data_IF_456809032188
#
_entry.id   IF_456809032188
#
_cell.length_a   1.000
_cell.length_b   1.000
_cell.length_c   1.000
_cell.angle_alpha   90.00
_cell.angle_beta   90.00
_cell.angle_gamma   90.00
#
_symmetry.space_group_name_H-M   'P 1'
#
loop_
_entity.id
_entity.type
_entity.pdbx_description
1 polymer ?
#
# COMPACT_ATOMS: atom_id res chain seq x y z
N UNK A 1 13.23 5.14 -16.56
CA UNK A 1 12.81 4.47 -15.22
C UNK A 1 11.95 5.17 -14.49
N UNK A 2 10.60 4.77 -13.73
CA UNK A 2 9.58 6.33 -13.53
C UNK A 2 10.29 6.36 -12.17
N UNK A 3 10.06 7.98 -12.05
CA UNK A 3 11.03 8.92 -10.58
C UNK A 3 9.44 8.21 -9.87
N UNK A 4 8.39 8.45 -10.16
CA UNK A 4 6.73 8.23 -9.53
C UNK A 4 7.30 6.98 -9.09
N UNK A 5 7.77 5.81 -9.33
CA UNK A 5 7.96 4.31 -8.88
C UNK A 5 8.59 4.28 -7.84
N UNK A 6 10.22 5.11 -7.72
CA UNK A 6 11.10 4.87 -7.03
C UNK A 6 10.77 5.43 -6.06
N UNK A 7 9.78 6.81 -5.64
CA UNK A 7 9.77 7.85 -4.73
C UNK A 7 8.60 6.76 -3.76
N UNK A 8 7.46 6.18 -4.74
CA UNK A 8 6.59 4.76 -3.98
C UNK A 8 7.57 4.21 -2.99
N UNK A 9 8.23 3.76 -3.46
CA UNK A 9 9.06 2.27 -3.18
C UNK A 9 9.75 3.08 -2.22
N UNK A 10 10.11 4.13 -1.93
CA UNK A 10 10.85 4.78 -0.77
C UNK A 10 10.11 4.53 -0.08
N UNK A 11 8.76 5.40 -0.27
CA UNK A 11 7.62 5.58 0.87
C UNK A 11 7.10 4.92 1.55
N UNK A 12 7.07 3.81 0.73
CA UNK A 12 6.19 2.29 1.19
C UNK A 12 7.43 1.76 2.25
N UNK A 13 8.11 1.55 1.87
CA UNK A 13 9.50 0.79 3.04
C UNK A 13 10.08 1.49 3.92
N UNK A 14 9.42 3.04 4.52
CA UNK A 14 9.89 3.56 5.29
C UNK A 14 8.56 4.18 6.12
N UNK A 15 7.89 3.39 6.13
CA UNK A 15 6.70 3.73 7.08
C UNK A 15 7.01 3.82 8.77
N UNK A 16 6.68 4.31 9.28
CA UNK A 16 6.66 4.31 10.89
C UNK A 16 6.87 2.56 11.41
N UNK A 17 6.49 1.60 11.07
CA UNK A 17 6.44 0.54 12.19
C UNK A 17 7.03 -0.86 10.87
N UNK A 18 7.66 -1.42 11.14
CA UNK A 18 8.03 -3.12 10.73
C UNK A 18 7.36 -3.63 10.55
N UNK A 19 5.75 -3.94 10.20
CA UNK A 19 5.21 -4.11 10.26
C UNK A 19 3.88 -3.48 8.79
N UNK A 20 3.90 -2.57 8.81
CA UNK A 20 3.63 -1.49 7.76
C UNK A 20 4.57 -1.39 6.48
N UNK A 21 5.59 -1.41 6.78
CA UNK A 21 7.20 -2.12 6.05
C UNK A 21 7.33 -3.19 5.57
N UNK A 22 6.82 -4.24 5.90
CA UNK A 22 6.50 -5.43 5.29
C UNK A 22 5.22 -5.47 4.44
N UNK A 23 4.27 -4.92 4.91
CA UNK A 23 2.89 -5.29 4.16
C UNK A 23 2.44 -4.07 3.14
N UNK A 24 3.04 -3.05 3.15
CA UNK A 24 3.34 -1.77 2.02
C UNK A 24 4.18 -1.73 1.16
N UNK A 25 5.02 -1.79 1.72
CA UNK A 25 6.45 -2.14 1.35
C UNK A 25 7.02 -3.29 0.38
N UNK A 26 6.50 -4.46 1.21
CA UNK A 26 6.45 -6.07 0.50
C UNK A 26 5.49 -5.49 -0.52
N UNK A 27 4.53 -4.89 -0.71
CA UNK A 27 3.41 -5.07 -1.93
C UNK A 27 4.19 -3.92 -2.67
N UNK A 28 4.61 -3.37 -2.70
CA UNK A 28 5.35 -2.38 -3.79
C UNK A 28 6.11 -2.94 -4.35
N UNK A 29 7.30 -3.56 -3.32
CA UNK A 29 8.37 -4.25 -4.29
C UNK A 29 8.12 -5.40 -5.30
N UNK A 30 6.90 -6.19 -4.67
CA UNK A 30 6.38 -7.00 -5.85
C UNK A 30 5.35 -6.26 -7.36
N UNK A 31 4.63 -5.43 -6.70
CA UNK A 31 3.72 -4.92 -7.59
C UNK A 31 3.68 -3.61 -8.23
N UNK A 32 4.82 -2.51 -7.68
CA UNK A 32 4.22 -0.97 -8.54
C UNK A 32 4.75 -1.50 -9.80
N UNK A 33 5.94 -2.12 -10.51
CA UNK A 33 5.54 -1.98 -11.87
C UNK A 33 4.54 -2.51 -12.74
N UNK A 34 4.17 -3.45 -12.10
CA UNK A 34 2.67 -4.50 -12.46
C UNK A 34 1.50 -2.59 -12.69
N UNK A 35 1.77 -1.97 -12.15
CA UNK A 35 0.15 -1.17 -11.50
C UNK A 35 0.26 -0.50 -13.04
N UNK A 36 -1.44 -0.27 -13.12
CA UNK A 36 -1.66 0.91 -14.05
C UNK A 36 -1.39 2.13 -13.66
N UNK A 37 -1.16 2.91 -14.36
CA UNK A 37 -1.11 4.94 -14.47
C UNK A 37 -2.05 5.39 -13.17
N UNK A 38 -3.56 5.14 -12.89
CA UNK A 38 -4.48 4.74 -12.04
C UNK A 38 -4.26 4.46 -11.33
N UNK A 39 -3.44 2.82 -11.12
CA UNK A 39 -3.46 2.31 -9.60
C UNK A 39 -2.22 2.88 -8.79
N UNK A 40 -1.49 3.52 -9.50
CA UNK A 40 0.00 3.85 -9.22
C UNK A 40 -0.53 5.23 -7.95
N UNK A 41 -1.52 5.89 -8.86
CA UNK A 41 -2.19 7.15 -8.24
C UNK A 41 -2.84 6.75 -7.12
N UNK A 42 -3.73 5.93 -7.12
CA UNK A 42 -4.38 5.32 -5.84
C UNK A 42 -3.42 4.81 -4.85
N UNK A 43 -2.37 4.52 -5.16
CA UNK A 43 -1.06 3.63 -4.11
C UNK A 43 -0.76 4.90 -3.41
N UNK A 44 -0.03 6.10 -4.40
CA UNK A 44 0.06 7.32 -3.88
C UNK A 44 -0.79 7.92 -3.05
N UNK A 45 -2.08 8.34 -3.20
CA UNK A 45 -3.49 8.31 -2.38
C UNK A 45 -3.16 8.04 -1.12
N UNK A 46 -3.44 6.28 -0.86
CA UNK A 46 -3.05 5.57 0.10
C UNK A 46 -2.16 5.57 0.95
N UNK A 47 -0.79 6.26 0.60
CA UNK A 47 0.33 5.93 1.31
C UNK A 47 0.48 7.34 2.20
N UNK A 48 -0.71 8.50 2.00
CA UNK A 48 -1.06 9.72 2.39
C UNK A 48 -1.86 9.54 3.92
N UNK A 49 -2.18 8.01 3.90
CA UNK A 49 -2.94 7.47 5.29
C UNK A 49 -1.72 7.25 6.81
N UNK A 50 -2.10 7.46 7.47
CA UNK A 50 -1.39 7.30 8.93
C UNK A 50 -0.69 5.38 9.07
N UNK A 51 -0.28 4.94 9.22
CA UNK A 51 0.04 4.00 9.61
C UNK A 51 -0.60 3.18 10.68
N UNK A 52 -1.21 3.72 11.47
CA UNK A 52 -1.89 3.34 12.91
C UNK A 52 -3.59 3.39 11.53
N UNK A 53 -4.30 4.19 10.98
CA UNK A 53 -4.81 3.82 9.78
C UNK A 53 -4.80 2.47 8.82
N UNK A 54 -3.91 2.73 8.21
CA UNK A 54 -3.26 1.25 7.59
C UNK A 54 -3.55 0.40 8.22
N UNK A 55 -2.93 -0.22 9.43
CA UNK A 55 -2.55 -1.75 10.19
C UNK A 55 -4.18 -1.43 11.22
N UNK A 56 -4.71 -0.48 11.36
CA UNK A 56 -5.91 -1.35 11.68
C UNK A 56 -6.96 -2.02 10.58
N UNK A 57 -6.83 -1.33 9.18
CA UNK A 57 -7.69 -1.70 7.80
C UNK A 57 -7.01 -3.25 7.53
N UNK A 58 -5.53 -3.19 7.87
CA UNK A 58 -5.06 -4.60 7.08
C UNK A 58 -4.88 -5.19 8.36
N UNK A 59 -4.68 -4.95 9.26
CA UNK A 59 -4.00 -6.28 10.31
C UNK A 59 -5.17 -6.39 11.31
N UNK A 60 -5.81 -5.31 11.66
CA UNK A 60 -7.01 -5.47 12.57
C UNK A 60 -8.41 -5.62 11.98
N UNK A 61 -8.63 -5.61 10.42
CA UNK A 61 -9.51 -6.16 9.80
C UNK A 61 -10.62 -5.16 9.82
N UNK A 62 -10.88 -3.66 10.24
CA UNK A 62 -11.62 -2.51 10.33
C UNK A 62 -11.89 -2.21 9.26
N UNK A 63 -12.95 -1.99 9.00
CA UNK A 63 -13.63 -1.42 7.91
C UNK A 63 -13.42 -0.11 7.64
N UNK A 64 -12.35 0.28 6.60
CA UNK A 64 -11.97 1.87 6.23
C UNK A 64 -12.48 2.21 4.72
N UNK A 65 -13.57 2.60 4.81
CA UNK A 65 -14.25 3.43 3.38
C UNK A 65 -13.35 3.99 2.48
N UNK A 66 -12.68 5.03 2.91
CA UNK A 66 -11.93 5.46 2.19
C UNK A 66 -10.90 4.43 1.21
N UNK A 67 -10.13 3.86 2.24
CA UNK A 67 -9.41 2.80 1.97
C UNK A 67 -10.06 1.70 0.88
N UNK A 68 -11.40 1.20 1.27
CA UNK A 68 -11.44 0.19 0.37
C UNK A 68 -12.29 0.64 -1.13
N UNK A 69 -12.13 2.34 -1.04
CA UNK A 69 -12.57 2.88 -2.43
C UNK A 69 -11.54 2.58 -3.59
N UNK A 70 -10.38 2.34 -2.95
CA UNK A 70 -9.62 2.27 -3.62
C UNK A 70 -9.72 0.30 -4.66
N UNK A 71 -9.32 0.58 -5.77
CA UNK A 71 -9.24 -0.16 -6.45
C UNK A 71 -8.14 -1.55 -6.29
N UNK A 72 -7.05 -0.52 -5.80
CA UNK A 72 -5.68 -1.51 -5.37
C UNK A 72 -5.83 -2.75 -4.12
N UNK A 73 -6.88 -1.64 -3.09
CA UNK A 73 -7.24 -2.08 -1.83
C UNK A 73 -7.20 -3.70 -2.16
N UNK A 74 -7.67 -4.39 -2.98
CA UNK A 74 -7.74 -5.68 -3.19
C UNK A 74 -6.85 -6.67 -3.41
N UNK A 75 -6.09 -6.14 -4.01
CA UNK A 75 -4.62 -6.46 -4.26
C UNK A 75 -3.84 -6.56 -3.26
N UNK A 76 -4.05 -5.65 -2.33
CA UNK A 76 -3.02 -5.34 -1.24
C UNK A 76 -3.94 -6.44 0.14
N UNK A 77 -4.92 -6.60 0.12
CA UNK A 77 -5.28 -7.50 0.80
C UNK A 77 -4.93 -8.90 0.61
N UNK A 78 -4.95 -9.33 -0.80
CA UNK A 78 -4.82 -10.22 -1.35
C UNK A 78 -3.11 -10.97 -1.15
N UNK A 79 -2.40 -8.90 -0.98
CA UNK A 79 -1.03 -9.85 -0.81
C UNK A 79 -0.27 -9.95 0.84
N UNK A 80 -1.30 -9.51 1.50
CA UNK A 80 -1.41 -9.59 3.09
C UNK A 80 -1.73 -11.70 3.17
N UNK A 81 -2.77 -11.91 2.35
CA UNK A 81 -2.87 -13.02 2.80
C UNK A 81 -1.50 -14.11 2.14
N UNK A 82 -1.03 -13.89 1.53
CA UNK A 82 0.70 -14.73 1.75
C UNK A 82 1.33 -14.91 2.64
N UNK A 83 1.31 -14.31 3.24
CA UNK A 83 2.05 -13.63 4.81
C UNK A 83 2.28 -14.85 5.53
#
# INVERSE_FOLDING_TARGET
>A
MNNLIKKLLYRSNHRGTKEMDLLIGGFAIKNLKKLSPEELKEFELLLNFTDKELSSWLVDNKKNIDLENFSISKKIKAFKLQF
#
